data_IF_635226655020
#
_entry.id   IF_635226655020
#
_cell.length_a   1.000
_cell.length_b   1.000
_cell.length_c   1.000
_cell.angle_alpha   90.00
_cell.angle_beta   90.00
_cell.angle_gamma   90.00
#
_symmetry.space_group_name_H-M   'P 1'
#
loop_
_entity.id
_entity.type
_entity.pdbx_description
1 polymer ?
#
# COMPACT_ATOMS: atom_id res chain seq x y z
N UNK A 1 36.73 -7.68 14.12
CA UNK A 1 36.07 -9.06 14.51
C UNK A 1 34.49 -7.93 13.47
N UNK A 2 34.27 -8.02 12.43
CA UNK A 2 33.61 -7.32 11.68
C UNK A 2 31.99 -8.09 11.60
N UNK A 3 31.09 -7.85 12.98
CA UNK A 3 29.49 -8.34 12.87
C UNK A 3 28.97 -7.79 11.51
N UNK A 4 29.16 -8.78 10.62
CA UNK A 4 28.26 -8.00 9.23
C UNK A 4 26.37 -7.78 10.24
N UNK A 5 25.99 -7.07 10.72
CA UNK A 5 24.46 -6.80 10.37
C UNK A 5 23.80 -7.47 9.30
N UNK A 6 23.58 -8.55 9.47
CA UNK A 6 22.12 -8.80 8.04
C UNK A 6 21.17 -8.19 7.91
N UNK A 7 20.66 -7.88 7.23
CA UNK A 7 19.57 -7.27 6.56
C UNK A 7 18.05 -7.67 8.20
N UNK A 8 17.83 -6.75 8.42
CA UNK A 8 16.67 -6.86 9.54
C UNK A 8 15.34 -7.23 8.85
N UNK A 9 14.55 -8.55 8.70
CA UNK A 9 13.94 -9.38 8.27
C UNK A 9 12.54 -8.87 9.34
N UNK A 10 11.56 -7.76 9.21
CA UNK A 10 10.37 -7.48 10.13
C UNK A 10 9.11 -7.88 9.22
N UNK A 11 8.35 -8.00 10.21
CA UNK A 11 6.52 -8.12 9.31
C UNK A 11 6.48 -9.42 8.13
N UNK A 12 7.11 -10.28 8.69
CA UNK A 12 6.87 -11.91 7.79
C UNK A 12 5.96 -12.50 7.87
N UNK A 13 4.82 -12.37 6.63
CA UNK A 13 3.53 -13.18 6.64
C UNK A 13 3.33 -13.86 5.22
N UNK A 14 4.13 -15.08 5.36
CA UNK A 14 4.68 -16.04 4.15
C UNK A 14 3.57 -17.21 4.16
N UNK A 15 3.04 -17.53 2.88
CA UNK A 15 2.30 -18.73 3.00
C UNK A 15 2.84 -19.99 2.21
N UNK A 16 2.50 -21.25 1.88
CA UNK A 16 2.97 -21.77 1.30
C UNK A 16 1.93 -22.07 0.60
N UNK A 17 2.18 -22.15 -0.68
CA UNK A 17 0.77 -22.68 -2.09
C UNK A 17 1.11 -23.96 -2.25
N UNK A 18 2.40 -24.50 -2.47
CA UNK A 18 2.86 -25.53 -2.71
C UNK A 18 4.10 -26.21 -2.28
N UNK A 19 3.95 -27.36 -1.78
CA UNK A 19 5.38 -27.90 -1.84
C UNK A 19 5.37 -28.82 -1.71
N UNK A 20 6.65 -28.99 -1.64
CA UNK A 20 7.84 -30.17 -2.83
C UNK A 20 9.18 -29.31 -3.38
N UNK A 21 9.36 -29.93 -4.90
CA UNK A 21 11.28 -30.29 -5.03
C UNK A 21 10.59 -28.52 -5.90
N UNK A 22 9.79 -27.80 -6.20
CA UNK A 22 9.28 -27.05 -6.88
C UNK A 22 8.71 -25.86 -5.82
N UNK A 23 8.94 -25.46 -4.80
CA UNK A 23 7.58 -25.04 -4.02
C UNK A 23 7.00 -23.28 -4.72
N UNK A 24 6.10 -23.07 -4.05
CA UNK A 24 5.55 -21.65 -4.67
C UNK A 24 4.48 -21.06 -3.10
N UNK A 25 5.53 -20.06 -3.30
CA UNK A 25 4.98 -19.26 -1.84
C UNK A 25 4.66 -18.17 -2.61
N UNK A 26 3.54 -17.26 -1.31
CA UNK A 26 2.73 -16.10 -1.90
C UNK A 26 2.80 -15.40 0.12
N UNK A 27 3.33 -13.93 -0.30
CA UNK A 27 3.20 -13.33 1.31
C UNK A 27 4.06 -12.24 0.92
N UNK A 28 4.14 -11.25 2.00
CA UNK A 28 4.55 -10.20 2.28
C UNK A 28 5.65 -9.61 3.11
N UNK A 29 6.70 -9.33 3.27
CA UNK A 29 7.88 -9.15 4.11
C UNK A 29 8.63 -7.75 3.70
N UNK A 30 9.65 -7.51 5.34
CA UNK A 30 10.06 -5.82 4.76
C UNK A 30 11.61 -6.10 5.42
N UNK A 31 12.56 -5.32 4.28
CA UNK A 31 13.87 -5.29 4.15
C UNK A 31 13.94 -4.10 4.14
N UNK A 32 15.07 -3.65 5.52
CA UNK A 32 15.40 -2.53 5.27
C UNK A 32 14.05 -0.95 4.94
N UNK A 33 12.95 -1.08 5.48
CA UNK A 33 11.91 -0.43 5.42
C UNK A 33 11.13 -0.26 3.74
N UNK A 34 11.62 -0.98 2.99
CA UNK A 34 11.07 -1.68 1.84
C UNK A 34 9.78 -2.70 2.07
N UNK A 35 8.90 -2.62 1.49
CA UNK A 35 7.97 -3.78 1.27
C UNK A 35 8.15 -4.74 0.50
N UNK A 36 8.68 -6.05 0.43
CA UNK A 36 8.55 -6.95 -0.38
C UNK A 36 7.32 -7.73 -0.99
N UNK A 37 6.73 -7.96 -1.70
CA UNK A 37 5.61 -8.99 -2.06
C UNK A 37 5.96 -9.88 -2.94
N UNK A 38 5.31 -11.37 -2.40
CA UNK A 38 5.46 -12.84 -3.20
C UNK A 38 4.26 -12.77 -3.89
N UNK A 39 4.12 -13.09 -4.88
CA UNK A 39 2.72 -13.45 -5.46
C UNK A 39 3.17 -14.51 -6.62
N UNK A 40 2.37 -15.41 -7.05
CA UNK A 40 2.67 -16.31 -8.05
C UNK A 40 2.00 -15.74 -9.32
N UNK A 41 2.86 -16.21 -10.38
CA UNK A 41 2.18 -15.48 -11.67
C UNK A 41 0.91 -15.08 -12.16
N UNK A 42 0.10 -15.98 -11.51
CA UNK A 42 -1.35 -16.05 -12.26
C UNK A 42 -1.96 -14.81 -11.19
N UNK A 43 -1.82 -15.14 -9.58
CA UNK A 43 -1.90 -14.12 -8.95
C UNK A 43 -1.87 -12.59 -9.14
N UNK A 44 -0.37 -12.57 -9.43
CA UNK A 44 0.18 -10.88 -10.41
C UNK A 44 -0.17 -10.82 -11.35
N UNK A 45 -0.92 -11.43 -12.27
CA UNK A 45 -1.49 -11.24 -13.91
C UNK A 45 -2.65 -10.84 -13.24
N UNK A 46 -3.85 -11.38 -12.47
CA UNK A 46 -4.34 -10.89 -11.63
C UNK A 46 -4.86 -9.48 -10.67
N UNK A 47 -4.09 -9.15 -10.22
CA UNK A 47 -4.01 -7.81 -9.68
C UNK A 47 -2.95 -7.15 -9.70
N UNK A 48 -2.11 -6.99 -11.19
CA UNK A 48 -1.37 -5.97 -11.56
C UNK A 48 -2.31 -4.90 -11.99
N UNK A 49 -1.29 -3.93 -12.09
CA UNK A 49 -2.11 -2.36 -12.35
C UNK A 49 -1.76 -2.82 -14.39
N UNK A 50 -2.44 -1.83 -14.78
CA UNK A 50 -2.01 -1.91 -16.59
C UNK A 50 -0.99 -1.38 -16.83
N UNK A 51 -0.22 -0.59 -16.50
CA UNK A 51 0.95 -0.03 -16.39
C UNK A 51 1.96 -1.03 -16.09
N UNK A 52 1.92 -1.92 -14.97
CA UNK A 52 2.89 -2.91 -14.46
C UNK A 52 3.66 -3.70 -15.51
N UNK A 53 4.83 -3.99 -15.80
CA UNK A 53 5.45 -4.84 -16.61
C UNK A 53 4.86 -6.16 -16.77
N UNK A 54 4.66 -6.68 -18.29
CA UNK A 54 4.64 -7.72 -18.55
C UNK A 54 5.11 -9.27 -18.01
N UNK A 55 4.59 -10.46 -17.92
CA UNK A 55 5.52 -10.99 -17.50
C UNK A 55 5.74 -12.33 -18.50
N UNK A 56 6.82 -12.82 -18.35
CA UNK A 56 7.44 -13.99 -19.63
C UNK A 56 5.78 -14.82 -19.59
N UNK A 57 6.00 -15.37 -20.82
CA UNK A 57 5.04 -16.16 -20.81
C UNK A 57 5.08 -17.56 -20.96
N UNK A 58 5.37 -17.93 -19.59
CA UNK A 58 5.74 -19.78 -19.18
C UNK A 58 4.47 -20.77 -18.96
N UNK A 59 4.31 -21.82 -19.40
CA UNK A 59 3.17 -22.62 -19.05
C UNK A 59 3.19 -22.72 -17.54
N UNK A 60 4.38 -22.78 -16.93
CA UNK A 60 4.29 -23.20 -15.65
C UNK A 60 4.43 -21.99 -14.39
N UNK A 61 3.56 -22.76 -13.54
CA UNK A 61 3.53 -21.94 -12.47
C UNK A 61 4.70 -21.26 -11.36
N UNK A 62 5.41 -19.68 -11.57
CA UNK A 62 6.62 -19.20 -10.74
C UNK A 62 6.28 -18.23 -9.70
N UNK A 63 7.25 -17.45 -9.21
CA UNK A 63 7.21 -16.48 -8.14
C UNK A 63 7.27 -14.94 -8.62
N UNK A 64 6.91 -13.75 -8.33
CA UNK A 64 6.95 -12.87 -9.24
C UNK A 64 7.18 -11.93 -7.70
N UNK A 65 8.22 -11.56 -7.36
CA UNK A 65 8.52 -10.74 -6.70
C UNK A 65 8.65 -9.01 -7.03
N UNK A 66 7.93 -8.27 -6.20
CA UNK A 66 8.12 -7.17 -6.05
C UNK A 66 7.88 -5.90 -4.96
N UNK A 67 8.11 -4.84 -5.27
CA UNK A 67 8.46 -3.68 -4.29
C UNK A 67 7.39 -2.82 -4.22
N UNK A 68 7.34 -2.24 -3.40
CA UNK A 68 6.06 -1.47 -3.16
C UNK A 68 6.87 0.28 -3.36
N UNK A 69 8.32 0.27 -3.21
CA UNK A 69 9.22 1.23 -4.04
C UNK A 69 8.98 1.22 -5.32
N UNK A 70 8.96 -0.05 -6.08
CA UNK A 70 8.74 -0.15 -7.23
C UNK A 70 8.04 0.55 -8.25
N UNK A 71 7.39 2.14 -8.20
CA UNK A 71 6.40 2.79 -8.70
C UNK A 71 6.86 3.57 -9.97
N UNK A 72 6.19 3.21 -10.99
CA UNK A 72 7.00 3.54 -12.38
C UNK A 72 7.00 5.49 -12.40
N UNK A 73 8.01 6.10 -12.72
CA UNK A 73 7.92 7.29 -13.03
C UNK A 73 6.96 7.92 -14.07
N UNK A 74 5.64 8.05 -13.55
CA UNK A 74 4.75 9.09 -14.56
C UNK A 74 5.36 10.16 -14.87
N UNK A 75 5.99 10.24 -15.85
CA UNK A 75 6.37 11.47 -16.49
C UNK A 75 5.11 12.14 -17.17
N UNK A 76 5.22 13.82 -16.84
CA UNK A 76 3.64 14.50 -17.67
C UNK A 76 4.83 15.23 -18.37
N UNK A 77 4.04 15.41 -19.24
CA UNK A 77 4.73 16.92 -20.30
C UNK A 77 3.93 17.60 -19.69
N UNK A 78 5.08 18.90 -19.62
CA UNK A 78 4.12 20.27 -19.49
C UNK A 78 4.36 20.57 -20.63
N UNK A 79 3.20 22.20 -20.75
CA UNK A 79 2.81 22.70 -21.77
C UNK A 79 4.14 23.76 -22.71
N UNK A 80 5.52 23.40 -22.09
CA UNK A 80 6.86 23.40 -22.44
C UNK A 80 7.61 22.43 -23.15
N UNK A 81 7.07 21.27 -23.15
CA UNK A 81 7.71 19.88 -23.66
C UNK A 81 8.61 19.44 -22.88
N UNK A 82 8.65 19.72 -21.47
CA UNK A 82 9.22 19.38 -20.55
C UNK A 82 8.62 17.86 -19.81
N UNK A 83 9.50 17.17 -19.96
CA UNK A 83 8.91 15.81 -18.94
C UNK A 83 9.55 15.59 -17.35
N UNK A 84 8.24 16.47 -16.52
CA UNK A 84 8.44 16.35 -15.19
C UNK A 84 8.06 15.02 -14.64
N UNK A 85 8.64 14.57 -13.94
CA UNK A 85 7.69 13.69 -13.00
C UNK A 85 6.54 14.27 -11.90
N UNK A 86 5.01 13.98 -11.91
CA UNK A 86 4.20 13.93 -11.28
C UNK A 86 4.54 14.32 -10.09
N UNK A 87 4.03 15.92 -9.36
CA UNK A 87 4.59 16.11 -8.14
C UNK A 87 4.37 14.84 -7.06
N UNK A 88 5.66 14.52 -6.65
CA UNK A 88 5.57 13.00 -6.45
C UNK A 88 6.91 12.72 -5.64
N UNK A 89 7.24 12.95 -4.59
CA UNK A 89 8.44 12.68 -3.67
C UNK A 89 9.27 11.58 -4.73
N UNK A 90 10.54 12.28 -4.89
CA UNK A 90 11.31 12.22 -5.58
C UNK A 90 12.54 10.75 -5.08
N UNK A 91 12.55 9.53 -5.44
CA UNK A 91 13.01 8.43 -4.86
C UNK A 91 14.95 8.83 -5.31
N UNK A 92 14.63 9.62 -6.10
CA UNK A 92 16.66 9.86 -6.25
C UNK A 92 16.76 11.37 -5.57
N UNK A 93 17.68 11.54 -4.87
CA UNK A 93 18.40 12.52 -4.20
C UNK A 93 18.06 13.68 -4.30
N UNK A 94 16.94 14.02 -4.95
CA UNK A 94 16.95 15.57 -4.94
C UNK A 94 16.31 16.30 -3.80
N UNK A 95 17.33 17.30 -2.97
CA UNK A 95 16.77 17.32 -1.71
C UNK A 95 14.93 17.79 -1.54
N UNK A 96 14.49 16.91 -0.33
CA UNK A 96 13.03 17.16 0.15
C UNK A 96 12.14 18.51 0.38
N UNK A 97 13.15 19.44 -0.28
CA UNK A 97 12.42 20.75 -0.07
C UNK A 97 13.68 21.66 -1.17
N UNK A 98 13.64 22.01 -2.24
CA UNK A 98 13.90 22.45 -3.43
C UNK A 98 14.13 24.17 -3.03
N UNK A 99 13.90 24.35 -1.75
CA UNK A 99 13.65 25.68 -1.00
C UNK A 99 15.38 26.07 -1.28
N UNK A 100 16.56 25.53 -1.15
CA UNK A 100 18.20 25.93 -1.55
C UNK A 100 18.50 26.38 -3.01
N UNK A 101 17.50 25.41 -3.79
CA UNK A 101 17.53 26.02 -5.18
C UNK A 101 17.23 27.18 -6.00
N UNK A 102 16.18 27.92 -5.05
CA UNK A 102 16.12 29.31 -5.28
C UNK A 102 16.92 30.01 -5.40
N UNK A 103 17.32 30.97 -6.37
CA UNK A 103 18.07 32.06 -6.28
C UNK A 103 18.34 33.07 -5.01
N UNK A 104 17.17 33.37 -4.83
CA UNK A 104 17.17 33.96 -3.46
C UNK A 104 17.53 33.40 -2.06
N UNK A 105 18.05 32.16 -2.08
CA UNK A 105 18.89 31.50 -0.82
C UNK A 105 20.21 31.26 -0.99
N UNK A 106 20.24 31.25 -2.83
CA UNK A 106 22.00 31.06 -2.80
C UNK A 106 22.34 32.23 -3.14
N UNK A 107 22.00 33.65 -2.99
CA UNK A 107 22.52 34.88 -3.10
C UNK A 107 22.42 35.45 -1.60
N UNK A 108 23.64 35.27 -0.65
CA UNK A 108 23.60 36.07 0.46
C UNK A 108 22.79 35.38 1.58
N UNK A 109 22.90 33.95 1.76
CA UNK A 109 22.65 33.44 3.57
C UNK A 109 23.32 32.86 4.15
N UNK A 110 24.17 33.65 5.13
CA UNK A 110 25.37 33.25 5.69
C UNK A 110 25.66 31.94 6.66
N UNK A 111 24.11 31.15 6.66
CA UNK A 111 24.07 30.27 7.11
C UNK A 111 24.71 29.05 6.31
N UNK A 112 25.14 29.06 5.30
CA UNK A 112 25.80 28.18 4.15
C UNK A 112 27.40 28.64 4.21
N UNK A 113 27.99 28.99 4.58
CA UNK A 113 29.60 29.30 4.82
C UNK A 113 29.99 27.94 5.89
N UNK A 114 28.86 27.52 6.05
CA UNK A 114 29.85 25.72 6.99
C UNK A 114 29.76 24.78 5.41
N UNK A 115 31.10 24.17 5.18
CA UNK A 115 31.63 22.84 4.46
C UNK A 115 30.39 21.89 4.46
N UNK A 116 29.97 21.38 3.75
CA UNK A 116 28.81 20.12 4.03
C UNK A 116 30.05 19.20 3.64
N UNK A 117 30.13 18.14 4.98
CA UNK A 117 30.48 17.24 5.37
C UNK A 117 29.66 16.36 3.85
N UNK A 118 31.02 15.69 3.34
CA UNK A 118 30.83 15.09 1.97
C UNK A 118 29.76 13.98 2.26
N UNK A 119 28.71 13.83 1.47
CA UNK A 119 27.75 12.40 2.02
C UNK A 119 28.75 11.22 1.31
N UNK A 120 28.57 10.39 2.12
CA UNK A 120 28.97 9.23 1.89
C UNK A 120 28.37 8.30 0.83
N UNK A 121 29.09 8.60 -0.19
CA UNK A 121 28.47 7.11 -1.67
C UNK A 121 27.86 5.73 -0.58
N UNK A 122 26.52 5.54 -0.63
CA UNK A 122 26.00 4.23 -0.40
C UNK A 122 25.68 3.69 -1.33
N UNK A 123 26.33 3.46 -2.37
CA UNK A 123 25.94 2.70 -3.63
C UNK A 123 25.67 1.34 -3.42
N UNK A 124 24.88 0.55 -3.02
CA UNK A 124 24.50 -0.85 -2.65
C UNK A 124 23.22 -0.87 -3.35
N UNK A 125 23.14 -2.17 -4.46
CA UNK A 125 22.05 -2.32 -5.04
C UNK A 125 20.88 -2.90 -4.50
N UNK A 126 19.99 -2.06 -4.24
CA UNK A 126 18.88 -2.64 -3.38
C UNK A 126 18.67 -2.15 -1.76
N UNK A 127 19.23 -1.13 -1.51
CA UNK A 127 18.82 -0.76 -0.03
C UNK A 127 18.80 0.53 -0.05
N UNK A 128 17.14 1.39 -0.24
CA UNK A 128 17.12 2.43 -0.02
C UNK A 128 17.52 3.17 1.36
N UNK A 129 18.12 3.67 1.74
CA UNK A 129 18.53 4.61 3.35
C UNK A 129 17.26 4.83 3.83
N UNK A 130 16.79 4.13 5.00
CA UNK A 130 15.30 4.03 6.12
C UNK A 130 15.79 5.72 6.51
N UNK A 131 16.16 6.42 6.42
CA UNK A 131 16.14 7.88 6.36
C UNK A 131 15.93 9.09 5.16
N UNK A 132 16.01 8.28 4.07
CA UNK A 132 15.21 9.27 2.65
C UNK A 132 13.57 8.82 2.61
N UNK A 133 13.20 7.41 3.58
CA UNK A 133 12.06 7.50 3.29
C UNK A 133 11.19 7.37 4.45
N UNK A 134 12.02 7.78 6.04
CA UNK A 134 11.12 8.09 7.07
C UNK A 134 12.11 9.32 7.75
N UNK A 135 12.82 9.97 6.73
CA UNK A 135 12.89 11.08 6.99
C UNK A 135 12.69 12.45 7.30
N UNK A 136 11.76 12.89 8.40
CA UNK A 136 10.70 13.69 8.88
C UNK A 136 11.32 15.08 8.85
N UNK A 137 11.26 16.13 7.72
CA UNK A 137 11.29 17.64 8.04
C UNK A 137 11.09 17.97 10.03
N UNK A 138 11.86 17.91 10.19
CA UNK A 138 11.97 18.90 11.67
C UNK A 138 11.56 20.33 10.70
N UNK A 139 10.34 20.57 10.41
CA UNK A 139 9.94 22.14 9.93
C UNK A 139 10.44 23.14 11.05
N UNK A 140 11.49 23.55 12.13
CA UNK A 140 11.52 24.33 12.50
C UNK A 140 10.56 26.12 12.57
N UNK A 141 9.91 25.76 11.57
CA UNK A 141 9.25 27.35 11.16
C UNK A 141 7.77 27.03 12.45
N UNK A 142 7.75 28.26 12.83
CA UNK A 142 6.49 28.59 13.68
C UNK A 142 4.90 29.01 12.84
N UNK A 143 4.85 28.21 12.05
CA UNK A 143 3.63 28.89 11.61
C UNK A 143 3.14 27.96 10.11
N UNK A 144 2.81 26.91 10.02
CA UNK A 144 1.99 26.10 8.81
C UNK A 144 1.43 24.55 9.18
N UNK A 145 0.28 24.71 9.16
CA UNK A 145 -0.40 23.33 9.42
C UNK A 145 -0.73 22.64 10.46
N UNK A 146 0.08 22.64 11.68
CA UNK A 146 0.21 21.73 13.32
C UNK A 146 -0.95 22.79 13.73
N UNK A 147 -2.06 22.81 14.24
CA UNK A 147 -2.63 23.31 15.28
C UNK A 147 -2.20 24.10 16.30
N UNK A 148 -1.11 24.60 16.39
CA UNK A 148 -0.42 25.45 17.60
C UNK A 148 0.72 24.43 18.32
N UNK A 149 0.23 23.01 18.23
CA UNK A 149 0.62 21.70 18.74
C UNK A 149 2.30 22.04 18.45
N UNK A 150 3.18 22.09 19.34
CA UNK A 150 4.49 21.59 19.32
C UNK A 150 4.65 20.32 19.18
N UNK A 151 5.09 19.76 18.06
CA UNK A 151 5.73 18.07 17.57
C UNK A 151 6.26 17.98 18.17
N UNK A 152 7.18 18.22 18.94
CA UNK A 152 8.58 17.89 19.69
C UNK A 152 8.11 17.35 20.95
N UNK A 153 6.53 17.82 21.36
CA UNK A 153 6.27 17.21 22.86
C UNK A 153 5.43 15.93 22.70
N UNK A 154 5.12 15.68 21.59
CA UNK A 154 4.29 14.22 20.96
C UNK A 154 4.95 13.30 20.41
N UNK A 155 6.00 13.59 19.78
CA UNK A 155 7.16 12.86 19.13
C UNK A 155 7.17 11.52 20.47
N UNK A 156 6.55 10.29 20.00
CA UNK A 156 6.94 9.41 20.50
C UNK A 156 5.79 8.77 21.80
N UNK A 157 4.49 10.06 22.01
CA UNK A 157 3.42 9.61 22.56
C UNK A 157 2.94 8.43 22.25
N UNK A 158 2.66 7.38 22.79
CA UNK A 158 1.53 6.47 22.69
C UNK A 158 0.24 6.42 23.35
N UNK A 159 -0.32 7.83 23.72
CA UNK A 159 -1.58 8.05 24.30
C UNK A 159 -2.25 7.98 23.27
N UNK A 160 -2.99 6.96 23.14
CA UNK A 160 -4.38 6.02 22.37
C UNK A 160 -3.82 5.07 21.96
N UNK A 161 -2.81 4.94 22.12
CA UNK A 161 -2.23 3.22 21.50
C UNK A 161 -2.85 2.52 22.31
N UNK A 162 -3.07 1.18 22.37
CA UNK A 162 -3.34 0.08 23.11
C UNK A 162 -2.33 -0.56 24.11
N UNK A 163 -2.10 -0.41 25.56
CA UNK A 163 -1.18 -0.79 26.15
C UNK A 163 -0.85 -2.93 26.21
N UNK A 164 -1.94 -3.30 25.54
CA UNK A 164 -1.98 -5.26 25.23
C UNK A 164 -2.78 -4.81 23.70
N UNK A 165 -2.03 -6.36 23.37
CA UNK A 165 -2.34 -6.51 22.13
C UNK A 165 -3.90 -6.66 21.75
N UNK A 166 -4.33 -6.07 20.93
CA UNK A 166 -6.39 -6.05 20.65
C UNK A 166 -5.90 -7.32 19.12
N UNK A 167 -7.15 -7.55 19.20
CA UNK A 167 -7.86 -8.45 17.92
C UNK A 167 -9.27 -7.43 17.94
N UNK A 168 -8.93 -7.30 16.47
CA UNK A 168 -10.28 -6.26 15.40
C UNK A 168 -10.44 -7.34 15.02
N UNK A 169 -11.67 -7.81 14.74
CA UNK A 169 -12.29 -8.82 13.91
C UNK A 169 -12.73 -7.99 12.59
N UNK A 170 -12.79 -7.99 11.72
CA UNK A 170 -13.14 -7.56 10.31
C UNK A 170 -13.95 -8.03 9.47
N UNK A 171 -15.21 -7.48 8.86
CA UNK A 171 -15.72 -8.33 7.60
C UNK A 171 -15.33 -8.02 6.38
N UNK A 172 -15.05 -8.78 5.13
CA UNK A 172 -14.96 -8.64 3.76
C UNK A 172 -16.39 -8.84 3.12
N UNK A 173 -16.36 -7.83 2.00
CA UNK A 173 -17.33 -8.57 1.36
C UNK A 173 -16.52 -8.04 -0.54
N UNK A 174 -16.82 -9.52 -1.29
CA UNK A 174 -16.03 -8.91 -2.70
C UNK A 174 -17.61 -8.52 -3.37
N UNK A 175 -17.29 -7.92 -4.65
CA UNK A 175 -18.76 -7.76 -5.52
C UNK A 175 -18.36 -8.73 -6.82
N UNK A 176 -19.05 -8.97 -7.94
CA UNK A 176 -19.14 -9.74 -8.94
C UNK A 176 -17.98 -9.68 -9.61
N UNK A 177 -17.18 -8.05 -9.97
CA UNK A 177 -16.27 -7.51 -10.96
C UNK A 177 -15.16 -7.54 -10.09
N UNK A 178 -14.98 -8.12 -8.55
CA UNK A 178 -13.63 -8.69 -8.06
C UNK A 178 -13.84 -10.20 -8.26
N UNK A 179 -14.60 -10.78 -8.05
CA UNK A 179 -14.30 -12.12 -7.97
C UNK A 179 -14.08 -12.79 -9.57
N UNK A 180 -15.00 -11.93 -10.18
CA UNK A 180 -14.67 -12.01 -12.06
C UNK A 180 -12.76 -12.06 -12.55
N UNK A 181 -12.29 -11.39 -11.64
CA UNK A 181 -10.70 -11.07 -11.63
C UNK A 181 -9.92 -12.19 -11.85
N UNK A 182 -10.36 -13.21 -11.03
CA UNK A 182 -10.41 -14.27 -10.34
C UNK A 182 -10.47 -15.39 -11.79
N UNK A 183 -9.95 -16.67 -11.67
CA UNK A 183 -10.57 -17.89 -12.25
C UNK A 183 -11.64 -18.85 -11.38
N UNK A 184 -11.71 -18.21 -10.01
CA UNK A 184 -12.72 -19.13 -9.30
C UNK A 184 -12.73 -18.67 -8.41
N UNK A 185 -13.87 -18.64 -7.02
CA UNK A 185 -14.19 -18.42 -6.10
C UNK A 185 -13.50 -18.52 -4.87
N UNK A 186 -12.72 -19.47 -4.92
CA UNK A 186 -11.72 -20.51 -4.02
C UNK A 186 -10.46 -19.54 -4.39
N UNK A 187 -9.88 -19.32 -5.58
CA UNK A 187 -8.51 -18.01 -5.92
C UNK A 187 -9.00 -16.33 -5.28
N UNK A 188 -10.24 -16.04 -5.53
CA UNK A 188 -10.49 -15.00 -4.99
C UNK A 188 -10.71 -14.84 -3.46
N UNK A 189 -11.11 -16.00 -2.71
CA UNK A 189 -11.52 -16.17 -1.05
C UNK A 189 -9.37 -16.24 -0.84
N UNK A 190 -8.89 -17.10 -1.34
CA UNK A 190 -7.25 -17.11 -1.15
C UNK A 190 -6.86 -15.41 -1.04
N UNK A 191 -6.95 -15.06 -2.19
CA UNK A 191 -6.45 -13.59 -2.41
C UNK A 191 -7.08 -12.32 -1.15
N UNK A 192 -8.35 -12.49 -0.87
CA UNK A 192 -8.87 -11.84 0.49
C UNK A 192 -7.54 -12.08 1.92
N UNK A 193 -7.88 -13.44 2.08
CA UNK A 193 -6.83 -14.06 2.80
C UNK A 193 -5.53 -13.97 3.12
N UNK A 194 -4.35 -13.31 1.66
CA UNK A 194 -3.55 -13.10 1.96
C UNK A 194 -3.59 -11.51 1.91
N UNK A 195 -4.50 -10.51 1.92
CA UNK A 195 -4.28 -9.11 1.85
C UNK A 195 -4.64 -8.93 3.26
N UNK A 196 -5.38 -9.41 4.01
CA UNK A 196 -5.73 -9.51 5.43
C UNK A 196 -4.38 -9.90 6.26
N UNK A 197 -3.69 -11.12 6.08
CA UNK A 197 -2.98 -11.86 6.87
C UNK A 197 -1.18 -10.56 6.44
N UNK A 198 -1.23 -9.72 5.83
CA UNK A 198 -0.15 -8.97 4.98
C UNK A 198 -0.71 -7.42 5.28
N UNK A 199 -1.94 -6.91 5.95
CA UNK A 199 -2.24 -6.12 6.72
C UNK A 199 -2.09 -6.31 8.32
N UNK A 200 -2.63 -7.70 8.63
CA UNK A 200 -2.39 -8.15 9.85
C UNK A 200 -1.19 -7.77 10.86
N UNK A 201 0.02 -8.17 9.82
CA UNK A 201 1.47 -7.75 9.82
C UNK A 201 1.75 -6.12 10.08
N UNK A 202 1.15 -5.90 9.12
CA UNK A 202 1.50 -4.41 9.59
C UNK A 202 0.28 -3.73 10.60
N UNK A 203 -0.48 -4.09 11.03
CA UNK A 203 -1.03 -3.59 11.90
C UNK A 203 -0.69 -3.46 13.95
N UNK A 204 0.02 -4.97 13.48
CA UNK A 204 0.81 -5.41 14.74
C UNK A 204 1.74 -4.84 14.77
N UNK A 205 2.69 -4.65 13.76
CA UNK A 205 3.91 -4.30 14.02
C UNK A 205 3.41 -2.22 14.15
N UNK A 206 2.60 -1.60 13.86
CA UNK A 206 2.00 -0.39 13.72
C UNK A 206 1.89 0.00 15.31
N UNK A 207 0.88 -0.38 15.55
CA UNK A 207 -0.28 -0.38 16.44
C UNK A 207 -0.63 -1.63 17.77
N UNK A 208 -0.16 -2.35 17.99
CA UNK A 208 -0.24 -3.56 18.68
C UNK A 208 -1.76 -4.05 18.21
N UNK A 209 -1.92 -3.88 16.82
CA UNK A 209 -3.87 -4.98 16.87
C UNK A 209 -3.46 -5.66 15.62
N UNK A 210 -4.04 -6.98 16.17
CA UNK A 210 -3.78 -8.24 15.34
C UNK A 210 -5.54 -7.72 14.22
N UNK A 211 -5.80 -8.46 13.28
CA UNK A 211 -6.53 -8.33 12.39
C UNK A 211 -6.99 -9.37 12.47
N UNK A 212 -8.56 -10.22 12.15
CA UNK A 212 -9.10 -10.92 12.25
C UNK A 212 -10.36 -11.40 11.33
N UNK A 213 -10.02 -12.33 10.35
CA UNK A 213 -11.12 -11.78 9.46
C UNK A 213 -12.44 -12.99 9.96
N UNK A 214 -13.64 -12.37 10.77
CA UNK A 214 -14.63 -13.14 11.63
C UNK A 214 -15.70 -12.91 10.09
N UNK A 215 -16.34 -11.76 9.40
CA UNK A 215 -17.17 -12.63 8.28
C UNK A 215 -16.63 -11.81 6.94
N UNK A 216 -16.68 -13.41 5.84
CA UNK A 216 -16.35 -13.20 4.72
C UNK A 216 -17.66 -13.49 3.71
N UNK A 217 -18.05 -12.19 2.73
CA UNK A 217 -19.41 -12.39 1.46
C UNK A 217 -18.68 -12.61 0.32
N UNK A 218 -18.45 -14.01 -0.47
CA UNK A 218 -17.92 -13.63 -1.65
C UNK A 218 -19.12 -13.76 -2.51
N UNK A 219 -18.90 -12.71 -3.74
CA UNK A 219 -20.41 -12.86 -4.61
C UNK A 219 -19.60 -13.32 -5.74
N UNK A 220 -20.87 -14.39 -6.33
CA UNK A 220 -20.61 -14.49 -7.80
C UNK A 220 -19.84 -13.93 -8.62
N UNK A 221 -19.21 -14.53 -9.78
CA UNK A 221 -18.78 -13.70 -10.60
C UNK A 221 -19.49 -12.86 -11.96
N UNK A 222 -20.69 -13.47 -12.08
CA UNK A 222 -21.62 -13.25 -12.76
C UNK A 222 -22.54 -12.21 -12.46
N UNK A 223 -22.21 -10.45 -12.45
CA UNK A 223 -22.61 -9.13 -12.08
C UNK A 223 -24.04 -9.65 -12.51
N UNK A 224 -25.23 -9.62 -11.36
CA UNK A 224 -26.47 -9.73 -11.81
C UNK A 224 -27.21 -8.76 -12.54
N UNK A 225 -28.08 -8.78 -13.16
CA UNK A 225 -28.82 -7.33 -14.37
C UNK A 225 -29.48 -6.64 -13.80
N UNK A 226 -30.04 -6.75 -11.95
CA UNK A 226 -30.22 -6.35 -11.20
C UNK A 226 -30.16 -6.45 -10.02
N UNK A 227 -29.61 -5.34 -8.98
CA UNK A 227 -29.16 -5.79 -7.48
C UNK A 227 -30.38 -6.36 -6.80
N UNK A 228 -30.04 -7.80 -6.20
CA UNK A 228 -30.45 -8.12 -4.89
C UNK A 228 -30.58 -7.03 -3.83
N UNK A 229 -31.97 -7.19 -3.19
CA UNK A 229 -32.23 -6.47 -2.21
C UNK A 229 -31.09 -7.07 -1.00
N UNK A 230 -30.59 -7.81 -0.69
CA UNK A 230 -29.92 -8.48 0.15
C UNK A 230 -28.31 -7.97 0.18
N UNK A 231 -28.25 -7.37 -1.04
CA UNK A 231 -26.65 -6.69 -1.70
C UNK A 231 -26.99 -5.93 -2.28
N UNK A 232 -27.12 -4.56 -2.55
CA UNK A 232 -27.47 -3.59 -3.49
C UNK A 232 -26.27 -3.05 -4.08
N UNK A 233 -24.76 -3.39 -3.53
CA UNK A 233 -23.83 -3.03 -3.56
C UNK A 233 -23.05 -3.89 -4.59
N UNK A 234 -23.62 -5.10 -4.66
CA UNK A 234 -23.51 -6.31 -5.82
C UNK A 234 -23.90 -5.75 -7.21
N UNK A 235 -23.22 -4.98 -7.97
CA UNK A 235 -23.60 -4.29 -9.42
C UNK A 235 -21.84 -4.08 -10.10
N UNK A 236 -22.56 -4.66 -11.71
CA UNK A 236 -21.03 -4.97 -12.50
C UNK A 236 -20.66 -3.37 -12.44
N UNK A 237 -19.24 -2.84 -12.84
CA UNK A 237 -18.86 -1.70 -13.21
C UNK A 237 -20.13 -0.90 -14.35
N UNK A 238 -20.51 0.45 -13.96
CA UNK A 238 -21.12 1.18 -15.24
C UNK A 238 -21.03 2.73 -14.57
N UNK A 239 -20.96 3.73 -15.62
CA UNK A 239 -21.30 4.82 -15.41
C UNK A 239 -22.69 5.71 -14.64
N UNK A 240 -23.26 4.68 -14.09
CA UNK A 240 -24.94 4.79 -13.82
C UNK A 240 -24.59 4.76 -12.18
N UNK A 241 -23.29 3.96 -11.59
CA UNK A 241 -22.80 3.71 -10.21
C UNK A 241 -21.66 4.36 -10.00
N UNK A 242 -21.57 5.63 -9.48
CA UNK A 242 -20.37 5.63 -9.18
C UNK A 242 -19.31 5.35 -8.00
N UNK A 243 -18.05 5.76 -7.00
CA UNK A 243 -17.70 4.97 -6.36
C UNK A 243 -18.16 5.55 -4.93
N UNK A 244 -18.65 6.69 -5.15
CA UNK A 244 -19.19 7.44 -4.65
C UNK A 244 -20.61 6.64 -3.85
N UNK A 245 -21.17 6.46 -5.19
CA UNK A 245 -22.81 5.47 -4.87
C UNK A 245 -22.41 4.14 -4.06
N UNK A 246 -21.42 3.11 -4.77
CA UNK A 246 -21.01 1.81 -3.96
C UNK A 246 -20.60 2.50 -2.72
N UNK A 247 -20.05 3.38 -1.97
CA UNK A 247 -19.68 3.42 -0.64
C UNK A 247 -21.10 3.32 0.03
N UNK A 248 -21.53 4.31 -0.04
CA UNK A 248 -22.93 4.53 0.06
C UNK A 248 -23.66 3.70 0.22
N UNK A 249 -24.08 2.56 -0.81
CA UNK A 249 -24.81 1.66 -1.05
C UNK A 249 -24.37 0.68 -0.08
N UNK A 250 -22.94 0.64 0.20
CA UNK A 250 -22.39 -0.80 0.69
C UNK A 250 -22.71 -0.22 2.68
N UNK A 251 -22.23 1.39 2.63
CA UNK A 251 -22.51 1.95 4.15
C UNK A 251 -23.96 1.71 4.83
N UNK A 252 -24.88 1.95 3.56
CA UNK A 252 -26.24 1.83 4.05
C UNK A 252 -26.46 -0.40 4.41
N UNK A 253 -26.07 -1.15 3.32
CA UNK A 253 -26.09 -2.41 3.86
C UNK A 253 -25.07 -2.75 5.11
N UNK A 254 -24.52 -2.72 5.47
CA UNK A 254 -23.73 -2.45 6.52
C UNK A 254 -24.51 -2.10 7.82
N UNK A 255 -25.20 -0.87 7.75
CA UNK A 255 -25.56 -0.01 8.64
C UNK A 255 -27.09 -0.69 9.38
N UNK A 256 -27.65 -1.56 8.47
CA UNK A 256 -28.38 -2.94 8.87
C UNK A 256 -28.07 -3.96 9.75
N UNK A 257 -27.00 -4.41 9.57
CA UNK A 257 -26.17 -5.52 10.05
C UNK A 257 -25.49 -5.06 11.80
N UNK A 258 -26.36 -5.44 12.60
CA UNK A 258 -25.92 -5.81 14.12
C UNK A 258 -24.31 -7.45 14.10
N UNK A 259 -23.00 -6.54 13.69
CA UNK A 259 -22.45 -7.48 14.16
C UNK A 259 -21.40 -6.69 14.94
N UNK A 260 -20.37 -7.49 15.45
CA UNK A 260 -19.48 -6.64 16.16
C UNK A 260 -18.17 -6.72 15.58
N UNK A 261 -18.16 -6.43 14.23
CA UNK A 261 -16.86 -6.03 13.06
C UNK A 261 -16.54 -4.89 13.82
N UNK A 262 -15.10 -4.92 13.84
CA UNK A 262 -14.16 -3.34 13.67
C UNK A 262 -14.92 -3.04 12.87
N UNK A 263 -15.05 -2.80 11.74
CA UNK A 263 -15.05 -2.51 10.39
C UNK A 263 -15.37 -3.43 9.14
N UNK A 264 -15.79 -3.29 8.04
CA UNK A 264 -16.06 -4.08 7.00
C UNK A 264 -15.49 -3.08 5.67
N UNK A 265 -14.97 -4.12 4.82
CA UNK A 265 -14.16 -3.37 3.49
C UNK A 265 -14.92 -4.25 2.39
N UNK A 266 -15.22 -3.17 0.96
CA UNK A 266 -15.61 -3.55 0.44
C UNK A 266 -14.58 -3.91 -1.40
N UNK A 267 -14.40 -5.18 -1.72
CA UNK A 267 -13.43 -5.32 -2.92
C UNK A 267 -13.89 -5.57 -4.25
N UNK A 268 -13.71 -4.68 -5.03
CA UNK A 268 -14.24 -4.30 -6.16
C UNK A 268 -13.43 -3.58 -6.80
N UNK A 269 -13.14 -4.29 -8.49
CA UNK A 269 -12.32 -3.33 -9.50
C UNK A 269 -12.71 -2.56 -10.48
N UNK A 270 -13.57 -2.15 -9.90
CA UNK A 270 -14.59 -0.48 -10.49
C UNK A 270 -13.70 0.91 -10.26
N UNK A 271 -13.37 1.27 -11.30
CA UNK A 271 -12.53 2.82 -10.94
C UNK A 271 -13.45 3.69 -11.25
N UNK A 272 -13.27 4.74 -10.28
CA UNK A 272 -14.01 6.50 -10.27
C UNK A 272 -14.15 6.61 -12.09
N UNK A 273 -12.70 6.73 -12.59
CA UNK A 273 -12.55 7.26 -13.71
C UNK A 273 -12.76 5.85 -15.26
N UNK A 274 -14.20 6.04 -15.71
CA UNK A 274 -14.54 5.44 -17.20
C UNK A 274 -13.96 6.35 -17.89
N UNK A 275 -12.33 6.61 -18.61
CA UNK A 275 -12.05 6.32 -19.98
C UNK A 275 -12.00 5.94 -20.83
#
# INVERSE_FOLDING_TARGET
MKVRNGPMLDGLGIMVKKDGDEPLFEGAFRVDGDHHHIQTKTSFVSTRHELDPSLPDEEKEYMVVWRDSDIGSGYTEDFDGLMHPELRRSVREDPSCSADGLNFNSMNNPINNFEPMAKREEGFWGSISTRAIFGRQIDTQSGGNSAGVNLTTTIGSSAGCPSTRKVALVGIATDCTYTAAFNSTETARENVIQIINAASAQYEDSFNITLGLQNLTVSDAACPATAAASAPWNVGCSDGVTIQDRLNLFSAWRGERADNNAYWTLLSTCRTDSL
#
